data_IF_200416741352
#
_entry.id   IF_200416741352
#
_cell.length_a   1.000
_cell.length_b   1.000
_cell.length_c   1.000
_cell.angle_alpha   90.00
_cell.angle_beta   90.00
_cell.angle_gamma   90.00
#
_symmetry.space_group_name_H-M   'P 1'
#
loop_
_entity.id
_entity.type
_entity.pdbx_description
1 polymer ?
#
# COMPACT_ATOMS: atom_id res chain seq x y z
N UNK A 1 12.22 -8.42 10.63
CA UNK A 1 11.54 -7.09 10.38
C UNK A 1 10.22 -7.56 10.21
N UNK A 2 8.31 -7.33 10.95
CA UNK A 2 7.93 -7.59 10.95
C UNK A 2 6.83 -6.97 10.23
N UNK A 3 6.01 -7.05 9.40
CA UNK A 3 5.24 -6.10 8.14
C UNK A 3 3.71 -6.37 8.39
N UNK A 4 3.17 -5.51 8.43
CA UNK A 4 1.79 -5.70 8.75
C UNK A 4 1.27 -5.43 7.14
N UNK A 5 0.58 -6.29 6.23
CA UNK A 5 0.29 -6.75 4.82
C UNK A 5 -1.56 -6.63 5.33
N UNK A 6 -2.03 -5.37 4.49
CA UNK A 6 -3.31 -4.95 4.48
C UNK A 6 -3.69 -5.64 3.04
N UNK A 7 -4.72 -6.62 3.19
CA UNK A 7 -4.97 -7.21 1.59
C UNK A 7 -6.75 -6.30 2.02
N UNK A 8 -6.48 -5.54 0.43
CA UNK A 8 -7.54 -4.67 -0.19
C UNK A 8 -8.67 -5.99 -0.93
N UNK A 9 -8.08 -6.70 -0.44
CA UNK A 9 -9.08 -8.57 -1.39
C UNK A 9 -8.62 -8.24 -2.92
N UNK A 10 -7.15 -8.00 -3.06
CA UNK A 10 -6.63 -8.95 -4.32
C UNK A 10 -5.85 -9.56 -4.70
N UNK A 11 -6.12 -10.11 -5.98
CA UNK A 11 -5.57 -11.38 -6.66
C UNK A 11 -4.46 -11.39 -6.50
N UNK A 12 -3.37 -10.18 -6.09
CA UNK A 12 -1.87 -10.27 -6.45
C UNK A 12 -1.09 -10.03 -4.90
N UNK A 13 -1.98 -9.90 -3.77
CA UNK A 13 -1.42 -9.82 -2.97
C UNK A 13 -0.77 -10.41 -2.26
N UNK A 14 -0.72 -12.14 -2.58
CA UNK A 14 0.20 -12.89 -1.98
C UNK A 14 1.72 -12.73 -3.09
N UNK A 15 1.48 -12.70 -4.29
CA UNK A 15 3.16 -12.41 -4.45
C UNK A 15 4.13 -11.16 -4.00
N UNK A 16 3.05 -10.05 -3.47
CA UNK A 16 3.66 -9.58 -2.52
C UNK A 16 4.40 -9.95 -1.29
N UNK A 17 3.49 -10.66 -0.57
CA UNK A 17 3.92 -11.70 0.23
C UNK A 17 5.32 -12.29 0.48
N UNK A 18 5.02 -13.20 -0.87
CA UNK A 18 6.12 -14.02 -1.26
C UNK A 18 7.62 -13.38 -1.35
N UNK A 19 7.84 -11.99 -2.19
CA UNK A 19 8.58 -11.72 -2.35
C UNK A 19 9.37 -11.03 -0.76
N UNK A 20 8.67 -10.46 -0.09
CA UNK A 20 8.52 -10.04 1.32
C UNK A 20 9.44 -11.45 2.00
N UNK A 21 8.67 -12.62 2.14
CA UNK A 21 9.48 -13.63 2.45
C UNK A 21 10.76 -14.02 1.99
N UNK A 22 10.80 -14.17 0.72
CA UNK A 22 12.81 -14.17 0.35
C UNK A 22 13.31 -13.30 0.62
N UNK A 23 12.96 -12.12 0.66
CA UNK A 23 13.68 -11.28 1.88
C UNK A 23 13.82 -11.63 3.37
N UNK A 24 13.27 -12.22 3.88
CA UNK A 24 13.32 -12.92 5.23
C UNK A 24 12.24 -11.91 6.07
N UNK A 25 11.42 -11.15 5.79
CA UNK A 25 10.74 -10.22 6.39
C UNK A 25 9.26 -11.23 6.96
N UNK A 26 8.99 -11.04 8.22
CA UNK A 26 8.01 -12.08 8.92
C UNK A 26 6.51 -10.93 8.13
N UNK A 27 5.71 -11.42 7.01
CA UNK A 27 4.81 -10.58 6.78
C UNK A 27 3.28 -11.47 7.38
N UNK A 28 2.19 -10.42 8.21
CA UNK A 28 1.54 -10.64 8.67
C UNK A 28 0.20 -10.14 8.02
N UNK A 29 -0.89 -11.30 7.08
CA UNK A 29 -1.92 -11.09 6.19
C UNK A 29 -2.98 -10.62 7.23
N UNK A 30 -3.14 -9.17 7.13
CA UNK A 30 -4.80 -9.09 7.82
C UNK A 30 -5.48 -8.47 6.42
N UNK A 31 -6.77 -8.53 6.30
CA UNK A 31 -8.03 -7.72 5.33
C UNK A 31 -8.06 -6.13 5.72
N UNK A 32 -8.60 -5.84 5.19
CA UNK A 32 -9.00 -4.09 5.11
C UNK A 32 -10.29 -4.06 5.80
N UNK A 33 -10.89 -5.22 6.27
CA UNK A 33 -12.06 -5.08 7.40
C UNK A 33 -11.65 -6.12 8.70
N UNK A 34 -10.45 -6.38 8.77
CA UNK A 34 -9.98 -7.03 10.04
C UNK A 34 -10.67 -6.32 11.20
N UNK A 35 -11.19 -7.08 11.87
CA UNK A 35 -11.69 -6.70 13.52
C UNK A 35 -10.47 -6.17 14.22
N UNK A 36 -9.44 -6.61 14.46
CA UNK A 36 -8.15 -5.73 14.78
C UNK A 36 -7.61 -4.53 14.44
N UNK A 37 -8.56 -3.89 12.85
CA UNK A 37 -8.37 -2.51 12.73
C UNK A 37 -10.04 -1.60 13.00
N UNK A 38 -10.57 -2.75 13.84
CA UNK A 38 -12.26 -1.94 13.79
C UNK A 38 -12.18 -0.40 14.34
N UNK A 39 -11.31 0.11 14.84
CA UNK A 39 -11.66 1.16 15.60
C UNK A 39 -10.20 1.81 15.79
N UNK A 40 -9.81 2.98 15.71
CA UNK A 40 -8.81 4.41 15.93
C UNK A 40 -7.51 2.94 16.62
N UNK A 41 -7.83 3.26 17.94
CA UNK A 41 -6.79 2.68 19.19
C UNK A 41 -6.23 1.50 18.88
N UNK A 42 -7.29 0.18 18.10
CA UNK A 42 -7.06 -0.72 17.06
C UNK A 42 -5.96 -0.35 15.80
N UNK A 43 -6.25 0.51 15.14
CA UNK A 43 -5.78 0.34 14.15
C UNK A 43 -3.93 1.06 14.48
N UNK A 44 -4.02 2.03 15.50
CA UNK A 44 -3.00 2.32 15.89
C UNK A 44 -1.86 1.66 16.52
N UNK A 45 -2.67 1.04 17.42
CA UNK A 45 -1.51 -0.58 17.55
C UNK A 45 -1.42 -1.84 17.26
N UNK A 46 -2.14 -2.01 15.95
CA UNK A 46 -1.72 -2.76 14.54
C UNK A 46 -0.32 -1.81 14.39
N UNK A 47 -0.25 -0.68 14.06
CA UNK A 47 1.06 -0.21 13.32
C UNK A 47 2.30 -0.10 14.62
N UNK A 48 1.53 0.08 15.34
CA UNK A 48 3.00 0.33 16.59
C UNK A 48 3.38 -1.12 16.77
N UNK A 49 2.43 -2.35 16.93
CA UNK A 49 3.06 -3.45 16.50
C UNK A 49 3.93 -4.02 15.52
N UNK A 50 4.18 -3.19 14.36
CA UNK A 50 4.97 -3.96 13.16
C UNK A 50 5.97 -2.61 13.03
N UNK A 51 6.88 -2.86 12.23
CA UNK A 51 8.03 -2.36 11.70
C UNK A 51 7.40 -1.51 10.46
N UNK A 52 6.43 -1.72 9.98
CA UNK A 52 6.31 -1.28 8.34
C UNK A 52 5.00 -1.41 7.99
N UNK A 53 4.13 -1.13 7.17
CA UNK A 53 2.74 -1.29 6.55
C UNK A 53 2.84 -1.63 5.39
N UNK A 54 2.09 -2.18 4.71
CA UNK A 54 2.27 -2.32 3.51
C UNK A 54 0.33 -2.46 2.78
N UNK A 55 -0.13 -1.46 2.24
CA UNK A 55 -1.06 -1.46 1.44
C UNK A 55 -1.31 -2.51 0.35
N UNK A 56 -1.90 -3.50 -0.11
CA UNK A 56 -2.19 -4.17 -1.24
C UNK A 56 -3.12 -3.38 -2.53
N UNK A 57 -2.70 -3.90 -3.31
CA UNK A 57 -3.77 -3.39 -4.61
C UNK A 57 -5.22 -4.03 -3.90
N UNK A 58 -5.87 -3.35 -4.75
CA UNK A 58 -7.62 -4.02 -4.56
C UNK A 58 -8.55 -3.39 -5.19
N UNK A 59 -9.83 -3.78 -5.54
CA UNK A 59 -10.72 -3.26 -6.46
C UNK A 59 -11.18 -1.74 -6.17
N UNK A 60 -12.40 -1.09 -6.51
CA UNK A 60 -12.83 -0.05 -5.60
C UNK A 60 -12.45 1.41 -5.69
N UNK A 61 -12.67 2.24 -5.13
CA UNK A 61 -12.39 3.42 -4.24
C UNK A 61 -11.66 3.32 -3.44
N UNK A 62 -10.34 4.32 -3.06
CA UNK A 62 -9.84 4.69 -1.48
C UNK A 62 -10.68 4.69 -0.42
N UNK A 63 -11.67 5.79 -0.71
CA UNK A 63 -12.73 5.76 0.79
C UNK A 63 -13.39 4.26 0.83
N UNK A 64 -13.66 3.72 0.09
CA UNK A 64 -14.28 1.99 0.67
C UNK A 64 -13.21 1.06 1.13
N UNK A 65 -12.25 1.72 0.95
CA UNK A 65 -10.87 0.18 1.09
C UNK A 65 -10.60 0.09 2.68
N UNK A 66 -11.80 -0.05 3.50
CA UNK A 66 -12.19 -0.23 5.02
C UNK A 66 -10.99 0.98 5.91
N UNK A 67 -10.32 -0.25 6.31
CA UNK A 67 -9.08 0.90 7.29
C UNK A 67 -7.84 1.47 6.25
N UNK A 68 -7.88 1.51 5.43
CA UNK A 68 -6.58 1.84 4.58
C UNK A 68 -6.56 3.03 4.92
N UNK A 69 -6.84 3.92 4.87
CA UNK A 69 -7.15 5.38 4.96
C UNK A 69 -6.89 6.06 6.37
N UNK A 70 -7.56 5.26 7.68
CA UNK A 70 -6.95 5.23 8.74
C UNK A 70 -5.96 4.61 9.12
N UNK A 71 -5.34 3.70 8.21
CA UNK A 71 -3.89 2.95 8.74
C UNK A 71 -2.55 4.15 8.25
N UNK A 72 -2.94 4.87 7.33
CA UNK A 72 -2.02 6.02 6.63
C UNK A 72 -1.89 6.86 7.83
N UNK A 73 -3.13 7.45 8.06
CA UNK A 73 -3.48 8.87 9.27
C UNK A 73 -2.14 7.97 10.32
N UNK A 74 -2.47 6.57 11.05
CA UNK A 74 -1.75 6.25 12.29
C UNK A 74 0.03 5.96 11.93
N UNK A 75 0.15 5.80 10.52
CA UNK A 75 1.55 5.65 10.08
C UNK A 75 2.21 7.14 10.12
N UNK A 76 1.91 7.91 9.66
CA UNK A 76 2.07 9.05 9.83
C UNK A 76 2.25 9.79 10.99
N UNK A 77 1.07 9.63 11.81
CA UNK A 77 1.23 9.98 12.90
C UNK A 77 2.68 9.37 14.27
N UNK A 78 2.72 7.72 13.87
CA UNK A 78 4.18 7.07 14.55
C UNK A 78 4.94 7.25 13.84
N UNK A 79 5.11 7.89 12.54
CA UNK A 79 6.55 8.10 11.21
C UNK A 79 6.55 6.29 11.64
N UNK A 80 5.70 5.66 11.28
CA UNK A 80 6.13 3.87 10.95
C UNK A 80 5.88 4.23 9.40
N UNK A 81 7.13 3.26 8.49
CA UNK A 81 6.77 3.35 7.33
C UNK A 81 5.68 2.84 6.56
N UNK A 82 5.39 3.03 5.73
CA UNK A 82 3.89 2.58 4.61
C UNK A 82 4.66 2.93 3.29
N UNK A 83 3.99 1.30 2.74
CA UNK A 83 3.93 1.26 1.23
C UNK A 83 2.95 0.86 0.61
N UNK A 84 2.38 1.83 -0.22
CA UNK A 84 1.11 1.64 -1.45
C UNK A 84 1.18 1.46 -2.17
N UNK A 85 0.41 0.33 -2.81
CA UNK A 85 0.30 -0.40 -4.13
C UNK A 85 -0.65 -0.42 -5.00
N UNK A 86 -1.25 0.60 -6.19
CA UNK A 86 -2.05 0.91 -6.71
C UNK A 86 -3.42 0.76 -5.84
N UNK A 87 -4.34 0.85 -5.64
CA UNK A 87 -5.70 1.00 -4.37
C UNK A 87 -4.75 2.05 -3.03
N UNK A 88 -3.87 1.05 -2.84
CA UNK A 88 -2.61 1.14 -1.39
C UNK A 88 -2.10 3.10 -1.91
N UNK A 89 -1.77 3.19 -2.76
CA UNK A 89 -0.80 4.02 -3.34
C UNK A 89 -2.29 5.27 -3.22
N UNK A 90 -3.60 4.66 -3.71
CA UNK A 90 -4.51 5.87 -3.88
C UNK A 90 -4.78 6.29 -2.59
N UNK A 91 -5.15 5.31 -1.47
CA UNK A 91 -5.50 5.81 -0.31
C UNK A 91 -4.40 6.28 0.42
N UNK A 92 -3.02 6.58 0.40
CA UNK A 92 -2.55 7.78 0.78
C UNK A 92 -2.78 8.94 0.12
N UNK A 93 -2.50 9.03 -1.01
CA UNK A 93 -3.41 10.37 -1.97
C UNK A 93 -4.21 11.15 -0.78
N UNK A 94 -5.29 10.09 -1.23
CA UNK A 94 -6.95 10.69 -0.45
C UNK A 94 -6.62 10.95 0.91
N UNK A 95 -5.68 10.14 1.73
CA UNK A 95 -5.70 11.09 3.44
C UNK A 95 -4.91 12.12 3.56
N UNK A 96 -4.33 12.27 2.31
CA UNK A 96 -3.19 13.61 2.53
C UNK A 96 -4.45 14.75 1.92
N UNK A 97 -5.62 14.42 1.08
CA UNK A 97 -6.48 15.15 0.53
C UNK A 97 -6.15 15.28 -0.92
N UNK A 98 -5.24 14.39 -1.59
CA UNK A 98 -5.14 14.30 -2.94
C UNK A 98 -6.66 13.66 -3.74
N UNK A 99 -6.74 13.99 -4.76
CA UNK A 99 -7.64 13.17 -5.28
C UNK A 99 -7.55 12.23 -5.95
N UNK A 100 -8.36 11.28 -6.17
CA UNK A 100 -7.88 10.10 -7.08
C UNK A 100 -9.32 10.01 -7.78
N UNK A 101 -9.46 9.89 -9.27
CA UNK A 101 -9.88 10.32 -10.41
C UNK A 101 -9.53 9.34 -11.49
N UNK A 102 -11.13 9.22 -12.87
CA UNK A 102 -10.23 8.68 -13.74
C UNK A 102 -9.02 9.31 -14.42
N UNK A 103 -8.37 7.91 -14.87
CA UNK A 103 -7.64 8.57 -16.08
C UNK A 103 -7.90 9.00 -17.35
N UNK A 104 -7.93 9.26 -18.63
CA UNK A 104 -8.60 9.67 -19.63
C UNK A 104 -8.69 8.28 -20.76
N UNK A 105 -7.53 7.44 -20.45
CA UNK A 105 -7.48 6.04 -20.66
C UNK A 105 -7.29 4.84 -19.64
N UNK A 106 -7.57 4.05 -20.05
CA UNK A 106 -7.54 2.59 -19.26
C UNK A 106 -6.52 2.06 -19.86
N UNK A 107 -5.48 2.05 -19.04
CA UNK A 107 -4.23 1.01 -19.64
C UNK A 107 -4.06 0.00 -19.37
N UNK A 108 -5.17 -1.15 -18.72
CA UNK A 108 -5.13 -2.03 -17.70
C UNK A 108 -4.15 -3.33 -18.48
N UNK A 109 -3.45 -3.37 -17.96
CA UNK A 109 -2.59 -5.15 -18.67
C UNK A 109 -1.32 -4.96 -19.78
N UNK A 110 -1.40 -3.78 -19.72
CA UNK A 110 -0.14 -2.67 -20.22
C UNK A 110 1.15 -1.84 -19.88
N UNK A 111 2.59 -2.46 -20.84
CA UNK A 111 3.52 -1.91 -19.99
C UNK A 111 3.62 -0.43 -20.03
N UNK A 112 4.09 0.57 -19.21
CA UNK A 112 4.69 1.79 -19.00
C UNK A 112 5.85 2.09 -19.05
N UNK A 113 6.69 3.28 -19.78
CA UNK A 113 7.29 3.80 -19.25
C UNK A 113 7.37 4.81 -17.92
N UNK A 114 8.30 4.38 -16.96
CA UNK A 114 7.58 5.47 -15.44
C UNK A 114 9.25 6.27 -15.74
N UNK A 115 8.92 7.17 -15.52
CA UNK A 115 10.25 8.11 -15.22
C UNK A 115 10.16 8.28 -13.81
N UNK A 116 11.63 9.12 -13.33
CA UNK A 116 11.78 9.31 -12.06
C UNK A 116 12.89 10.01 -11.62
N UNK A 117 12.96 11.06 -10.24
CA UNK A 117 13.53 11.83 -9.93
C UNK A 117 15.26 11.11 -8.83
N UNK A 118 15.13 9.31 -9.26
CA UNK A 118 16.28 8.93 -8.53
C UNK A 118 15.78 9.35 -6.72
N UNK A 119 14.64 9.23 -5.92
CA UNK A 119 14.56 9.25 -4.98
C UNK A 119 13.89 8.28 -4.25
N UNK A 120 13.54 7.84 -2.73
CA UNK A 120 12.83 7.37 -1.78
C UNK A 120 13.41 5.87 -2.67
N UNK A 121 11.98 4.97 -2.84
CA UNK A 121 11.79 3.51 -3.31
C UNK A 121 12.53 3.51 -4.68
N UNK A 122 12.78 4.37 -5.16
CA UNK A 122 12.90 4.78 -7.01
C UNK A 122 14.33 4.95 -6.93
N UNK A 123 15.13 5.10 -6.17
CA UNK A 123 16.62 5.55 -5.59
C UNK A 123 17.89 4.30 -6.91
N UNK A 124 18.28 4.39 -7.31
CA UNK A 124 19.08 3.21 -8.29
C UNK A 124 18.58 2.36 -9.44
N UNK A 125 17.20 3.01 -9.88
CA UNK A 125 16.74 2.00 -10.55
C UNK A 125 16.74 2.77 -12.13
N UNK A 126 16.61 2.24 -13.35
CA UNK A 126 16.92 2.62 -14.43
C UNK A 126 15.64 3.71 -14.41
N UNK A 127 15.98 4.95 -15.63
CA UNK A 127 15.34 5.78 -15.80
C UNK A 127 15.44 5.91 -17.35
N UNK A 128 14.16 5.89 -18.21
CA UNK A 128 13.27 5.10 -17.41
C UNK A 128 13.29 4.20 -17.18
N UNK A 129 12.20 3.56 -16.26
CA UNK A 129 12.03 2.03 -15.82
C UNK A 129 10.71 1.32 -16.50
N UNK A 130 10.24 0.53 -17.04
CA UNK A 130 9.62 -0.37 -17.53
C UNK A 130 8.47 -0.91 -16.10
N UNK A 131 6.74 -0.42 -15.93
CA UNK A 131 6.14 -1.00 -15.08
C UNK A 131 4.89 -1.11 -15.45
N UNK A 132 4.14 -2.47 -15.38
CA UNK A 132 2.71 -2.51 -15.96
C UNK A 132 1.69 -1.76 -14.92
N UNK A 133 0.65 -0.98 -15.80
CA UNK A 133 -0.47 -0.37 -15.68
C UNK A 133 -1.64 -1.16 -15.64
#
# INVERSE_FOLDING_TARGET
MRVLVVDNYDSFVFNLVQYLGQLGVDAQVWRNDDPRLGTEAETAKAVADHDGVLLSPGPGTPERAGASIPLVGACAATRTPLLGVCLGHQAIGVAFGGTVDRAPELLHGKTSTVYHTNAGVLQGLPNPFTATR
#
